data_IF_603407779324
#
_entry.id   IF_603407779324
#
_cell.length_a   1.000
_cell.length_b   1.000
_cell.length_c   1.000
_cell.angle_alpha   90.00
_cell.angle_beta   90.00
_cell.angle_gamma   90.00
#
_symmetry.space_group_name_H-M   'P 1'
#
loop_
_entity.id
_entity.type
_entity.pdbx_description
1 polymer ?
#
# COMPACT_ATOMS: atom_id res chain seq x y z
N UNK A 1 -12.32 14.71 2.39
CA UNK A 1 -10.99 14.14 1.20
C UNK A 1 -10.66 13.19 2.63
N UNK A 2 -10.15 11.55 2.25
CA UNK A 2 -8.87 10.58 2.62
C UNK A 2 -7.68 10.47 2.05
N UNK A 3 -6.97 10.30 2.88
CA UNK A 3 -5.24 9.72 2.37
C UNK A 3 -5.26 8.25 3.38
N UNK A 4 -4.77 7.66 2.58
CA UNK A 4 -4.79 6.12 3.33
C UNK A 4 -3.35 5.44 2.37
N UNK A 5 -1.93 5.39 3.77
CA UNK A 5 -0.95 4.91 3.46
C UNK A 5 -0.90 3.06 3.57
N UNK A 6 -0.85 2.18 2.69
CA UNK A 6 -0.67 0.63 2.88
C UNK A 6 0.96 0.50 2.61
N UNK A 7 1.25 -0.76 3.00
CA UNK A 7 2.30 -1.81 2.17
C UNK A 7 1.00 -2.76 1.36
N UNK A 8 0.81 -2.53 0.29
CA UNK A 8 -0.06 -3.47 -0.42
C UNK A 8 0.11 -4.81 0.43
N UNK A 9 -0.94 -5.57 0.25
CA UNK A 9 -1.01 -7.23 0.90
C UNK A 9 -0.37 -7.98 -0.60
N UNK A 10 -0.60 -7.55 -1.59
CA UNK A 10 -0.18 -8.28 -2.69
C UNK A 10 1.03 -8.18 -3.52
N UNK A 11 1.65 -6.97 -2.97
CA UNK A 11 2.82 -6.76 -3.16
C UNK A 11 4.05 -7.48 -2.64
N UNK A 12 5.26 -7.46 -3.66
CA UNK A 12 6.76 -8.17 -2.99
C UNK A 12 7.26 -7.89 -1.34
N UNK A 13 6.73 -6.71 -0.97
CA UNK A 13 7.29 -6.18 0.39
C UNK A 13 6.02 -6.87 1.55
N UNK A 14 4.81 -6.40 0.42
CA UNK A 14 3.66 -6.83 1.31
C UNK A 14 3.57 -8.33 1.73
N UNK A 15 4.00 -9.69 0.87
CA UNK A 15 4.20 -10.69 0.84
C UNK A 15 5.51 -10.90 1.93
N UNK A 16 6.69 -10.29 2.00
CA UNK A 16 7.45 -10.35 2.90
C UNK A 16 7.42 -9.96 3.98
N UNK A 17 6.55 -8.99 4.34
CA UNK A 17 6.22 -8.66 5.66
C UNK A 17 5.12 -9.60 6.47
N UNK A 18 4.18 -10.30 5.45
CA UNK A 18 2.90 -11.06 5.78
C UNK A 18 3.79 -12.20 6.86
N UNK A 19 4.59 -12.85 5.80
CA UNK A 19 6.09 -14.48 6.23
C UNK A 19 6.47 -13.68 7.61
N UNK A 20 6.92 -12.27 8.03
CA UNK A 20 7.91 -12.25 9.22
C UNK A 20 6.71 -12.76 10.45
N UNK A 21 6.99 -13.52 11.20
CA UNK A 21 6.70 -13.33 12.86
C UNK A 21 6.91 -12.56 13.18
N UNK A 22 7.24 -11.32 13.16
CA UNK A 22 7.81 -9.73 13.96
C UNK A 22 6.57 -9.33 14.62
N UNK A 23 7.02 -9.07 16.20
CA UNK A 23 6.07 -8.08 16.76
C UNK A 23 5.00 -7.37 16.39
N UNK A 24 5.26 -6.45 15.71
CA UNK A 24 4.18 -5.91 14.95
C UNK A 24 3.46 -6.80 13.60
N UNK A 25 4.00 -7.12 12.92
CA UNK A 25 3.26 -7.85 11.65
C UNK A 25 2.53 -8.94 12.16
N UNK A 26 2.43 -9.58 13.39
CA UNK A 26 1.88 -11.59 14.11
C UNK A 26 0.65 -10.51 13.75
N UNK A 27 -0.04 -9.73 14.34
CA UNK A 27 -1.29 -8.92 14.87
C UNK A 27 -1.51 -8.31 13.53
N UNK A 28 -0.80 -7.64 12.57
CA UNK A 28 -1.17 -7.02 11.69
C UNK A 28 -2.10 -7.31 10.52
N UNK A 29 -3.20 -6.93 10.55
CA UNK A 29 -4.29 -6.87 9.41
C UNK A 29 -3.60 -6.35 7.89
N UNK A 30 -3.14 -7.11 7.29
CA UNK A 30 -2.60 -6.49 5.72
C UNK A 30 -4.17 -5.77 4.73
N UNK A 31 -4.26 -5.42 4.13
CA UNK A 31 -5.01 -5.05 2.86
C UNK A 31 -4.60 -5.06 1.68
N UNK A 32 -4.70 -5.17 0.70
CA UNK A 32 -4.50 -5.39 -0.69
C UNK A 32 -5.13 -3.98 -1.23
N UNK A 33 -4.59 -2.78 -2.14
CA UNK A 33 -5.43 -2.04 -2.49
C UNK A 33 -7.08 -2.19 -3.16
N UNK A 34 -7.18 -3.02 -3.94
CA UNK A 34 -8.41 -3.35 -4.22
C UNK A 34 -9.59 -3.70 -3.23
N UNK A 35 -9.22 -4.18 -2.08
CA UNK A 35 -10.50 -3.91 -1.06
C UNK A 35 -10.18 -3.10 -0.12
N UNK A 36 -9.39 -1.90 -0.17
CA UNK A 36 -9.57 -0.30 0.08
C UNK A 36 -10.34 -0.15 -0.96
N UNK A 37 -10.40 0.16 -1.81
CA UNK A 37 -10.95 0.74 -3.11
C UNK A 37 -12.71 -0.01 -2.85
N UNK A 38 -12.55 -1.17 -2.58
CA UNK A 38 -13.77 -1.43 -2.35
C UNK A 38 -14.71 -1.22 -1.27
N UNK A 39 -13.51 -1.28 -0.20
CA UNK A 39 -14.43 -0.05 0.92
C UNK A 39 -14.80 1.09 0.46
N UNK A 40 -13.97 2.11 -0.15
CA UNK A 40 -13.62 3.22 -0.24
C UNK A 40 -15.69 3.63 -0.94
N UNK A 41 -15.34 2.62 -2.39
CA UNK A 41 -16.55 2.46 -2.93
C UNK A 41 -17.87 2.41 -2.18
N UNK A 42 -17.88 1.40 -1.48
CA UNK A 42 -19.09 1.41 -0.35
C UNK A 42 -19.22 2.32 0.32
N UNK A 43 -18.29 2.63 0.68
CA UNK A 43 -18.44 3.92 1.70
C UNK A 43 -18.84 5.59 1.08
N UNK A 44 -19.09 5.63 -0.28
CA UNK A 44 -19.46 6.66 -1.13
C UNK A 44 -18.57 7.49 -1.40
N UNK A 45 -17.02 7.10 -1.18
CA UNK A 45 -16.40 7.75 -1.68
C UNK A 45 -15.86 7.73 -3.56
N UNK A 46 -15.33 8.84 -4.38
CA UNK A 46 -15.12 8.97 -5.50
C UNK A 46 -13.80 9.62 -5.84
N UNK A 47 -13.38 9.88 -7.17
CA UNK A 47 -12.09 10.03 -7.55
C UNK A 47 -11.31 9.72 -6.89
N UNK A 48 -10.92 8.32 -6.73
CA UNK A 48 -9.66 7.55 -6.50
C UNK A 48 -8.82 8.02 -7.15
N UNK A 49 -7.58 7.97 -6.29
CA UNK A 49 -6.33 8.23 -7.00
C UNK A 49 -5.19 7.43 -5.91
N UNK A 50 -3.70 7.01 -7.21
CA UNK A 50 -3.22 6.21 -6.32
C UNK A 50 -1.75 6.93 -6.85
N UNK A 51 -0.84 6.30 -5.81
CA UNK A 51 0.80 6.40 -6.07
C UNK A 51 1.47 5.75 -4.99
N UNK A 52 2.52 5.20 -5.87
CA UNK A 52 3.26 3.75 -5.30
C UNK A 52 5.04 4.31 -5.15
N UNK A 53 5.51 3.58 -3.99
CA UNK A 53 6.78 3.83 -4.09
C UNK A 53 7.74 2.29 -3.31
N UNK A 54 8.87 2.50 -3.04
CA UNK A 54 9.57 1.38 -2.13
C UNK A 54 9.38 -0.09 -3.44
N UNK A 55 10.07 0.67 -4.79
CA UNK A 55 10.23 -0.87 -5.47
C UNK A 55 11.57 -1.79 -5.52
N UNK A 56 12.25 -1.85 -4.71
CA UNK A 56 13.21 -2.68 -3.80
C UNK A 56 12.92 -3.39 -2.59
N UNK A 57 13.86 -3.74 -1.81
CA UNK A 57 13.88 -4.31 -0.55
C UNK A 57 14.54 -3.05 0.04
N UNK A 58 13.43 -2.78 1.50
CA UNK A 58 14.49 -2.02 2.40
C UNK A 58 15.38 -1.86 2.47
N UNK A 59 16.06 -3.03 2.67
CA UNK A 59 17.75 -3.51 2.71
C UNK A 59 18.88 -3.01 1.30
N UNK A 60 18.12 -3.06 0.87
CA UNK A 60 19.13 -2.51 -0.59
C UNK A 60 18.30 -1.25 -1.02
N UNK A 61 17.79 -0.13 -0.58
CA UNK A 61 17.44 1.04 -0.50
C UNK A 61 19.26 2.01 -0.70
N UNK A 62 19.60 2.41 -1.54
CA UNK A 62 20.77 3.79 -1.32
C UNK A 62 20.91 4.54 -1.55
N UNK A 63 19.03 5.22 -2.33
CA UNK A 63 18.58 6.11 -1.92
C UNK A 63 17.09 6.36 -2.10
N UNK A 64 16.65 7.42 -2.43
CA UNK A 64 15.30 8.01 -2.11
C UNK A 64 14.48 7.32 -3.09
N UNK A 65 13.58 6.46 -2.89
CA UNK A 65 13.19 6.01 -4.80
C UNK A 65 11.78 6.85 -4.81
N UNK A 66 11.78 7.53 -6.22
CA UNK A 66 10.72 8.33 -6.55
C UNK A 66 9.32 7.60 -6.60
N UNK A 67 8.12 8.60 -6.12
CA UNK A 67 7.09 7.74 -6.21
C UNK A 67 6.60 7.68 -7.66
N UNK A 68 5.88 6.77 -8.17
CA UNK A 68 4.83 6.62 -9.39
C UNK A 68 3.83 6.41 -8.96
N UNK A 69 3.14 6.90 -10.28
CA UNK A 69 1.36 6.45 -10.14
C UNK A 69 0.85 5.42 -10.41
N UNK A 70 0.33 4.80 -10.09
CA UNK A 70 -0.99 3.87 -9.99
C UNK A 70 -0.52 2.84 -8.78
N UNK A 71 -0.12 1.42 -8.76
CA UNK A 71 0.12 0.65 -8.13
C UNK A 71 0.59 -0.58 -8.65
N UNK A 72 0.46 -1.74 -7.36
CA UNK A 72 1.30 -2.77 -7.81
C UNK A 72 2.59 -3.40 -8.14
N UNK A 73 3.39 -2.39 -8.51
CA UNK A 73 4.67 -2.42 -8.19
C UNK A 73 5.74 -2.36 -7.51
N UNK A 74 5.13 -1.29 -6.47
CA UNK A 74 5.77 -0.78 -5.05
C UNK A 74 5.67 -1.20 -3.91
N UNK A 75 5.77 -1.51 -3.24
CA UNK A 75 5.60 -2.06 -2.07
C UNK A 75 4.89 -1.41 -1.00
N UNK A 76 4.75 -0.16 -1.06
CA UNK A 76 4.28 1.33 -0.55
C UNK A 76 3.16 1.66 -1.10
N UNK A 77 1.84 2.23 -0.68
CA UNK A 77 0.52 2.53 -1.79
C UNK A 77 0.10 3.61 -1.30
N UNK A 78 -0.48 5.26 -1.44
CA UNK A 78 -0.95 6.04 -1.23
C UNK A 78 -2.06 6.12 -1.49
N UNK A 79 -3.26 6.39 -1.60
CA UNK A 79 -4.52 6.22 -1.67
C UNK A 79 -5.23 7.70 -1.23
N UNK A 80 -5.63 8.03 -2.13
CA UNK A 80 -6.44 9.68 -1.72
C UNK A 80 -8.23 9.45 -2.96
N UNK A 81 -9.04 9.48 -2.09
CA UNK A 81 -10.25 9.27 -1.99
C UNK A 81 -11.60 10.92 -1.55
N UNK A 82 -12.28 11.26 -2.54
CA UNK A 82 -13.07 12.48 -2.29
C UNK A 82 -14.38 11.65 -1.46
N UNK A 83 -15.07 12.57 -1.23
CA UNK A 83 -16.80 11.89 -0.54
C UNK A 83 -17.43 13.46 -1.50
#
# INVERSE_FOLDING_TARGET
KIIIGIIDKDSFLGKIYQAKKSKFYKTARFFSVREIVSLLKQARFSKISFRQTIFHLPSQLRQIEPSQDGYGKGGFVVIAAYK
#
